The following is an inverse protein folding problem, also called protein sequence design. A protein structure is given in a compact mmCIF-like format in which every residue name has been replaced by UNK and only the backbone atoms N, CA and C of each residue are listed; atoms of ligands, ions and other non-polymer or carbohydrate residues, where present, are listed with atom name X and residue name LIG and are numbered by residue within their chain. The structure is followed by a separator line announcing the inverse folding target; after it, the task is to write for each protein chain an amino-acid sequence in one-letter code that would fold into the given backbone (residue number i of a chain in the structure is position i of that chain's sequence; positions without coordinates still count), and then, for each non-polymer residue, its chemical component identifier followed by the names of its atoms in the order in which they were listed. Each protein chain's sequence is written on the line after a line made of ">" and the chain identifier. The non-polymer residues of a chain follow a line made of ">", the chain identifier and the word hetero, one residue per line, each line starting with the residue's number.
data_IF_564422469769
#
_entry.id   IF_564422469769
#
_cell.length_a   1.000
_cell.length_b   1.000
_cell.length_c   1.000
_cell.angle_alpha   90.00
_cell.angle_beta   90.00
_cell.angle_gamma   90.00
#
_symmetry.space_group_name_H-M   'P 1'
#
loop_
_entity.id
_entity.type
_entity.pdbx_description
1 polymer ?
#
# COMPACT_ATOMS: atom_id res chain seq x y z
N UNK A 1 19.40 3.87 49.30
CA UNK A 1 18.16 4.11 48.24
C UNK A 1 18.08 3.45 46.77
N UNK A 2 17.53 2.48 46.24
CA UNK A 2 17.61 1.72 45.44
C UNK A 2 17.35 2.55 43.96
N UNK A 3 18.09 2.70 43.07
CA UNK A 3 17.91 2.90 41.85
C UNK A 3 17.11 2.23 40.70
N UNK A 4 16.15 2.37 40.95
CA UNK A 4 15.11 1.60 39.44
C UNK A 4 15.56 2.37 38.33
N UNK A 5 16.24 1.28 37.71
CA UNK A 5 16.10 1.52 36.10
C UNK A 5 14.79 1.76 35.75
N UNK A 6 13.89 3.26 35.63
CA UNK A 6 12.61 2.86 34.76
C UNK A 6 13.23 2.39 33.35
N UNK A 7 13.06 1.17 32.75
CA UNK A 7 12.52 1.18 31.54
C UNK A 7 11.78 2.10 30.82
N UNK A 8 12.07 2.75 29.66
CA UNK A 8 11.02 3.41 29.19
C UNK A 8 10.56 2.54 28.34
N UNK A 9 8.87 2.68 28.58
CA UNK A 9 7.47 2.46 27.85
C UNK A 9 7.36 2.55 26.86
N UNK A 10 7.91 1.52 25.61
CA UNK A 10 7.81 2.11 24.28
C UNK A 10 6.86 2.11 23.64
N UNK A 11 5.43 2.53 24.27
CA UNK A 11 4.79 3.35 23.79
C UNK A 11 4.62 4.76 23.60
N UNK A 12 5.90 5.46 25.01
CA UNK A 12 5.94 6.69 25.15
C UNK A 12 6.92 7.34 24.09
N UNK A 13 7.66 6.72 23.44
CA UNK A 13 8.53 6.75 22.75
C UNK A 13 7.55 6.73 20.81
N UNK A 14 6.49 6.58 20.59
CA UNK A 14 5.63 6.38 19.74
C UNK A 14 4.86 7.99 19.73
N UNK A 15 4.72 8.38 20.71
CA UNK A 15 3.75 9.71 21.27
C UNK A 15 5.02 10.89 20.61
N UNK A 16 5.91 10.86 21.05
CA UNK A 16 7.28 11.45 21.00
C UNK A 16 7.57 12.16 19.59
N UNK A 17 7.52 11.06 18.68
CA UNK A 17 7.29 11.34 17.14
C UNK A 17 6.28 12.24 16.56
N UNK A 18 5.07 12.92 17.34
CA UNK A 18 4.33 13.11 17.32
C UNK A 18 4.52 14.64 17.77
N UNK A 19 5.16 14.86 18.73
CA UNK A 19 5.35 15.89 19.64
C UNK A 19 6.55 16.64 18.45
N UNK A 20 7.78 16.31 17.77
CA UNK A 20 7.92 17.11 16.70
C UNK A 20 7.38 18.26 16.08
N UNK A 21 8.07 18.87 16.50
CA UNK A 21 7.59 20.67 15.11
C UNK A 21 6.52 21.05 15.90
N UNK A 22 5.84 20.78 17.22
CA UNK A 22 4.70 21.48 17.71
C UNK A 22 3.33 20.65 17.03
N UNK A 23 3.95 19.57 16.19
CA UNK A 23 2.77 19.29 15.59
C UNK A 23 1.08 19.05 16.36
N UNK A 24 1.04 18.19 17.32
CA UNK A 24 0.05 17.96 17.93
C UNK A 24 -0.50 19.14 18.65
N UNK A 25 -0.06 19.90 19.37
CA UNK A 25 -0.07 21.18 19.84
C UNK A 25 -0.84 22.44 19.01
N UNK A 26 -0.28 22.36 17.75
CA UNK A 26 -0.93 23.04 16.38
C UNK A 26 -2.27 22.33 16.06
N UNK A 27 -1.91 20.81 15.95
CA UNK A 27 -3.54 20.34 15.14
C UNK A 27 -4.41 20.85 16.73
N UNK A 28 -4.08 20.36 18.09
CA UNK A 28 -5.37 21.22 19.02
C UNK A 28 -5.23 22.41 18.98
N UNK A 29 -4.49 23.09 18.79
CA UNK A 29 -5.10 24.66 18.71
C UNK A 29 -6.00 24.98 17.26
N UNK A 30 -5.84 24.11 16.12
CA UNK A 30 -6.70 24.66 15.07
C UNK A 30 -8.07 23.80 15.65
N UNK A 31 -7.96 22.17 15.98
CA UNK A 31 -9.61 21.64 16.49
C UNK A 31 -10.20 22.41 17.36
N UNK A 32 -9.29 23.35 18.74
CA UNK A 32 -10.17 24.21 19.46
C UNK A 32 -10.67 25.57 18.78
N UNK A 33 -10.19 25.88 17.24
CA UNK A 33 -10.51 26.87 16.79
C UNK A 33 -12.20 27.30 16.44
N UNK A 34 -13.26 28.48 16.61
CA UNK A 34 -14.54 28.14 16.57
C UNK A 34 -14.83 28.13 15.51
N UNK A 35 -14.02 28.26 14.43
CA UNK A 35 -14.60 28.12 13.06
C UNK A 35 -14.13 26.80 12.40
N UNK A 36 -13.08 26.36 13.09
CA UNK A 36 -12.75 24.58 12.76
C UNK A 36 -13.90 23.27 12.31
N UNK A 37 -14.03 22.89 11.34
CA UNK A 37 -14.85 21.42 11.00
C UNK A 37 -15.09 20.96 12.00
N UNK A 38 -16.32 20.40 11.93
CA UNK A 38 -17.26 19.49 13.38
C UNK A 38 -16.14 18.14 13.10
N UNK A 39 -16.30 17.66 11.58
CA UNK A 39 -15.58 16.28 11.04
C UNK A 39 -13.59 16.51 12.15
N UNK A 40 -12.75 17.67 11.75
CA UNK A 40 -11.69 17.98 12.31
C UNK A 40 -11.69 17.83 13.88
N UNK A 41 -12.88 18.40 14.92
CA UNK A 41 -13.20 18.38 15.98
C UNK A 41 -13.08 17.24 16.78
N UNK A 42 -14.21 16.40 15.83
CA UNK A 42 -14.10 14.82 15.98
C UNK A 42 -12.58 13.67 16.10
N UNK A 43 -12.24 13.85 14.70
CA UNK A 43 -11.55 13.18 14.85
C UNK A 43 -9.79 13.66 15.96
N UNK A 44 -10.04 14.75 15.84
CA UNK A 44 -9.02 14.84 16.82
C UNK A 44 -9.20 14.92 18.07
N UNK A 45 -10.69 14.49 18.40
CA UNK A 45 -10.71 14.20 20.11
C UNK A 45 -10.72 12.90 20.13
N UNK A 46 -11.41 12.26 19.13
CA UNK A 46 -11.00 10.53 18.64
C UNK A 46 -9.63 10.17 19.08
N UNK A 47 -8.61 10.89 18.16
CA UNK A 47 -7.28 10.90 18.29
C UNK A 47 -6.23 11.05 19.72
N UNK A 48 -7.22 12.20 20.23
CA UNK A 48 -6.42 12.58 21.60
C UNK A 48 -6.81 11.45 22.55
N UNK A 49 -8.08 10.66 22.39
CA UNK A 49 -8.52 10.12 23.43
C UNK A 49 -7.71 8.41 23.09
N UNK A 50 -7.22 8.40 21.40
CA UNK A 50 -6.45 6.93 20.91
C UNK A 50 -4.89 6.75 22.01
N UNK A 51 -4.49 8.08 21.41
CA UNK A 51 -3.41 8.64 22.10
C UNK A 51 -2.93 8.47 23.33
N UNK A 52 -4.44 8.52 24.59
CA UNK A 52 -4.14 8.76 26.33
C UNK A 52 -4.35 6.97 26.37
N UNK A 53 -4.89 6.37 25.65
CA UNK A 53 -5.11 4.99 25.60
C UNK A 53 -3.84 4.30 25.49
N UNK A 54 -2.98 4.92 24.38
CA UNK A 54 -1.66 4.17 24.48
C UNK A 54 -0.70 4.17 25.49
N UNK A 55 -0.88 5.06 26.26
CA UNK A 55 -0.10 5.11 27.89
C UNK A 55 -0.59 4.84 28.73
N UNK A 56 -1.38 3.43 28.91
CA UNK A 56 -1.93 2.89 29.82
C UNK A 56 -1.49 1.23 29.41
N UNK A 57 -1.35 0.49 30.60
CA UNK A 57 -0.49 -0.76 30.84
C UNK A 57 -1.97 -1.57 30.10
N UNK A 58 -1.28 -2.19 29.32
CA UNK A 58 -2.20 -3.35 28.86
C UNK A 58 -2.34 -2.88 27.18
N UNK A 59 -2.07 -1.64 26.68
CA UNK A 59 -2.46 -1.04 25.26
C UNK A 59 -2.25 -1.93 24.61
N UNK A 60 -2.81 -2.27 23.77
CA UNK A 60 -2.57 -3.95 22.21
C UNK A 60 -2.67 -2.80 21.26
N UNK A 61 -1.75 -3.77 20.21
CA UNK A 61 -1.86 -3.57 18.72
C UNK A 61 -3.30 -2.57 18.26
N UNK A 62 -4.45 -3.09 18.73
CA UNK A 62 -5.86 -2.55 17.98
C UNK A 62 -5.59 -0.87 18.30
N UNK A 63 -5.11 -0.74 19.77
CA UNK A 63 -5.22 1.35 20.53
C UNK A 63 -4.14 1.66 19.38
N UNK A 64 -3.01 0.62 18.87
CA UNK A 64 -2.01 1.24 17.72
C UNK A 64 -2.41 1.63 16.79
N UNK A 65 -3.08 0.13 15.89
CA UNK A 65 -3.73 0.42 14.52
C UNK A 65 -4.73 1.92 14.35
N UNK A 66 -5.51 1.79 15.77
CA UNK A 66 -6.47 2.91 16.11
C UNK A 66 -5.95 4.31 15.67
N UNK A 67 -5.40 4.55 16.55
CA UNK A 67 -4.49 5.89 16.62
C UNK A 67 -3.44 6.29 14.99
N UNK A 68 -3.08 4.83 14.68
CA UNK A 68 -2.78 5.27 13.03
C UNK A 68 -3.75 5.80 12.21
N UNK A 69 -4.99 4.73 12.17
CA UNK A 69 -6.00 5.19 11.41
C UNK A 69 -6.74 6.54 11.31
N UNK A 70 -6.56 7.39 12.80
CA UNK A 70 -6.88 8.26 13.23
C UNK A 70 -5.61 9.38 12.65
N UNK A 71 -5.21 9.66 12.72
CA UNK A 71 -3.85 9.95 12.13
C UNK A 71 -3.73 10.27 10.51
N UNK A 72 -4.29 9.11 10.11
CA UNK A 72 -4.56 8.93 8.54
C UNK A 72 -5.65 9.51 8.24
N UNK A 73 -6.81 9.78 9.06
CA UNK A 73 -8.10 10.78 8.77
C UNK A 73 -8.12 11.96 8.97
N UNK A 74 -7.26 12.55 10.28
CA UNK A 74 -6.80 13.78 10.25
C UNK A 74 -6.39 14.75 9.21
N UNK A 75 -4.78 13.53 8.43
CA UNK A 75 -4.26 14.56 7.14
C UNK A 75 -5.00 14.67 6.16
N UNK A 76 -6.20 13.08 5.90
CA UNK A 76 -7.01 13.77 4.99
C UNK A 76 -7.90 14.78 5.45
N UNK A 77 -8.58 15.09 6.37
CA UNK A 77 -9.61 16.00 6.82
C UNK A 77 -8.12 17.56 5.88
N UNK A 78 -7.47 17.35 6.89
CA UNK A 78 -6.04 18.58 6.56
C UNK A 78 -6.44 18.90 4.97
N UNK A 79 -5.85 17.77 4.48
CA UNK A 79 -5.88 17.51 2.80
C UNK A 79 -7.17 18.66 2.43
N UNK A 80 -7.89 18.57 2.22
CA UNK A 80 -9.01 19.54 1.78
C UNK A 80 -9.52 21.20 2.43
N UNK A 81 -8.82 20.99 3.59
CA UNK A 81 -8.86 22.44 4.19
C UNK A 81 -7.95 23.12 4.18
N UNK A 82 -8.28 24.63 3.36
CA UNK A 82 -7.23 25.20 2.96
C UNK A 82 -6.59 26.22 4.84
N UNK A 83 -7.48 26.40 5.40
CA UNK A 83 -6.87 26.93 6.76
C UNK A 83 -6.47 26.20 7.55
N UNK A 84 -6.57 24.49 7.59
CA UNK A 84 -5.89 23.79 8.20
C UNK A 84 -4.57 23.15 8.02
N UNK A 85 -4.18 22.83 6.65
CA UNK A 85 -2.63 23.39 6.00
C UNK A 85 -2.13 24.42 6.34
N UNK A 86 -2.60 25.29 5.99
CA UNK A 86 -1.55 26.55 6.60
C UNK A 86 -1.70 26.92 8.04
N UNK A 87 -2.40 26.22 8.89
CA UNK A 87 -1.91 26.43 10.91
C UNK A 87 -1.87 24.86 11.08
N UNK A 88 -1.43 23.52 10.24
CA UNK A 88 -0.83 22.42 10.65
C UNK A 88 -0.22 21.65 9.68
N UNK A 89 1.34 21.54 9.58
CA UNK A 89 2.27 21.23 9.14
C UNK A 89 1.56 19.60 9.09
N UNK A 90 2.26 19.33 7.66
CA UNK A 90 2.02 17.65 7.25
C UNK A 90 2.85 17.08 8.82
N UNK A 91 2.05 15.85 8.91
CA UNK A 91 2.66 14.67 9.91
C UNK A 91 3.96 14.39 9.48
N UNK A 92 4.83 14.66 11.02
CA UNK A 92 6.03 14.32 10.71
C UNK A 92 6.23 13.25 10.85
N UNK A 93 7.41 12.48 10.56
CA UNK A 93 8.09 11.30 10.19
C UNK A 93 7.81 9.98 11.34
N UNK A 94 6.80 9.25 11.26
CA UNK A 94 6.97 8.11 12.31
C UNK A 94 7.58 6.83 12.52
N UNK A 95 7.94 6.60 13.46
CA UNK A 95 9.14 5.56 13.42
C UNK A 95 8.75 4.25 13.10
N UNK A 96 9.64 3.59 12.90
CA UNK A 96 9.17 2.39 12.44
C UNK A 96 8.14 0.84 13.53
N UNK A 97 8.84 1.81 14.71
CA UNK A 97 8.08 1.16 15.68
C UNK A 97 6.48 0.94 15.97
N UNK A 98 5.74 1.90 15.15
CA UNK A 98 4.08 2.25 14.81
C UNK A 98 3.83 1.01 14.06
N UNK A 99 4.67 0.77 12.99
CA UNK A 99 4.15 -0.46 11.97
C UNK A 99 4.44 -1.72 12.98
N UNK A 100 5.15 -2.31 13.69
CA UNK A 100 5.87 -3.23 14.89
C UNK A 100 5.41 -3.53 15.43
N UNK A 101 4.59 -2.64 16.31
CA UNK A 101 3.87 -2.48 17.77
C UNK A 101 1.94 -2.46 16.96
N UNK A 102 1.79 -2.05 15.68
CA UNK A 102 0.63 -2.14 14.77
C UNK A 102 0.24 -3.52 14.55
N UNK A 103 0.97 -4.06 13.97
CA UNK A 103 1.22 -5.53 12.80
C UNK A 103 0.39 -6.61 13.53
N UNK A 104 -0.54 -6.87 13.15
CA UNK A 104 -1.27 -8.17 13.17
C UNK A 104 -1.17 -9.14 12.34
N UNK A 105 -1.03 -10.38 12.21
CA UNK A 105 -1.53 -10.76 11.17
C UNK A 105 -2.71 -11.00 9.93
N UNK A 106 -3.75 -10.31 10.41
CA UNK A 106 -4.84 -9.84 9.55
C UNK A 106 -4.53 -9.48 8.24
N UNK A 107 -5.53 -10.04 7.28
CA UNK A 107 -5.54 -9.86 5.72
C UNK A 107 -5.60 -8.50 5.31
N UNK A 108 -6.49 -7.85 5.90
CA UNK A 108 -6.45 -5.95 5.79
C UNK A 108 -5.10 -5.09 6.04
N UNK A 109 -4.46 -5.90 7.26
CA UNK A 109 -3.13 -5.43 7.57
C UNK A 109 -2.29 -5.67 6.68
N UNK A 110 -1.75 -6.38 5.95
CA UNK A 110 -0.97 -7.23 6.00
C UNK A 110 -1.02 -6.39 4.12
N UNK A 111 -2.67 -6.10 3.46
CA UNK A 111 -3.02 -5.32 2.54
C UNK A 111 -2.14 -4.39 2.23
N UNK A 112 -2.62 -3.40 3.53
CA UNK A 112 -2.48 -1.84 3.59
C UNK A 112 -1.09 -1.84 3.59
N UNK A 113 -0.26 -3.00 4.67
CA UNK A 113 1.61 -2.61 4.62
C UNK A 113 2.11 -2.85 3.22
N UNK A 114 1.56 -3.52 2.38
CA UNK A 114 2.02 -3.87 0.82
C UNK A 114 1.88 -2.56 -0.02
N UNK A 115 0.90 -2.09 0.45
CA UNK A 115 0.59 -0.57 -0.57
C UNK A 115 1.14 0.08 -0.05
N UNK A 116 1.64 0.12 1.36
CA UNK A 116 2.19 1.59 1.94
C UNK A 116 3.79 1.33 1.49
N UNK A 117 4.19 0.42 1.16
CA UNK A 117 5.72 0.06 0.78
C UNK A 117 5.87 0.27 -0.78
N UNK A 118 4.53 0.70 -1.06
CA UNK A 118 5.04 1.33 -2.73
C UNK A 118 5.91 2.75 -2.83
N UNK A 119 7.09 2.75 -3.33
CA UNK A 119 7.30 3.92 -3.27
C UNK A 119 6.93 4.76 -4.01
N UNK A 120 7.00 6.27 -3.13
CA UNK A 120 6.57 7.58 -3.38
C UNK A 120 4.98 7.71 -3.54
N UNK A 121 4.37 6.37 -2.74
CA UNK A 121 2.83 6.41 -2.92
C UNK A 121 2.02 7.34 -1.79
N UNK A 122 3.03 8.20 -1.19
CA UNK A 122 2.39 9.53 -0.11
C UNK A 122 1.59 10.51 -0.87
N UNK A 123 2.34 10.80 -2.21
CA UNK A 123 2.10 12.15 -2.72
C UNK A 123 0.77 11.58 -3.97
N UNK A 124 0.65 10.44 -3.74
CA UNK A 124 -0.65 10.05 -4.97
C UNK A 124 -2.13 9.66 -3.96
N UNK A 125 -1.65 9.71 -2.67
CA UNK A 125 -2.93 9.66 -1.14
C UNK A 125 -3.31 11.09 -1.02
N UNK A 126 -2.09 11.91 -0.45
CA UNK A 126 -2.35 13.10 0.20
C UNK A 126 -1.60 14.27 -1.07
N UNK A 127 -1.83 15.21 -0.99
CA UNK A 127 -1.66 16.74 -1.63
C UNK A 127 -0.24 17.20 -1.02
N UNK A 128 0.39 16.20 -0.61
CA UNK A 128 2.06 16.50 -0.23
C UNK A 128 3.20 16.22 -1.45
N UNK A 129 4.05 16.80 -1.32
CA UNK A 129 5.49 16.87 -1.61
C UNK A 129 6.60 17.06 -0.84
N UNK A 130 8.00 16.08 -1.45
CA UNK A 130 9.31 16.41 -0.53
C UNK A 130 9.79 17.08 -0.79
N UNK A 131 10.26 18.79 -0.19
CA UNK A 131 10.48 19.33 -0.43
C UNK A 131 11.63 20.20 0.73
N UNK A 132 12.82 20.59 0.82
CA UNK A 132 13.91 20.69 2.28
C UNK A 132 13.95 19.87 2.73
N UNK A 133 14.15 18.32 2.85
CA UNK A 133 14.57 17.45 3.54
C UNK A 133 12.83 17.19 4.41
N UNK A 134 11.66 17.87 3.89
CA UNK A 134 10.54 17.27 5.00
C UNK A 134 9.56 17.66 4.03
N UNK A 135 8.02 16.37 4.65
CA UNK A 135 7.00 16.79 3.52
C UNK A 135 5.98 17.99 3.74
N UNK A 136 5.78 18.33 2.49
CA UNK A 136 4.97 19.79 2.67
C UNK A 136 3.86 19.62 1.92
N UNK A 137 2.49 20.15 2.64
CA UNK A 137 1.45 20.27 1.82
C UNK A 137 1.75 21.43 -0.06
N UNK A 138 1.27 20.07 -0.59
CA UNK A 138 1.62 20.72 -2.14
C UNK A 138 -0.38 20.25 -2.50
N UNK A 139 -1.05 21.47 -2.56
CA UNK A 139 -2.56 21.48 -2.69
C UNK A 139 -2.29 21.75 -4.31
N UNK A 140 -2.00 21.92 -5.02
CA UNK A 140 -1.70 21.93 -6.64
C UNK A 140 -0.98 20.71 -7.19
N UNK A 141 -0.81 20.10 -6.30
CA UNK A 141 0.06 18.54 -6.93
C UNK A 141 -1.05 17.76 -7.75
N UNK A 142 -0.59 17.79 -9.12
CA UNK A 142 -1.31 16.96 -9.74
C UNK A 142 -1.18 15.58 -10.04
N UNK A 143 -0.17 14.84 -8.72
CA UNK A 143 0.09 13.36 -8.17
C UNK A 143 -1.31 12.78 -7.29
N UNK A 144 -1.75 13.88 -6.88
CA UNK A 144 -2.79 13.35 -5.73
C UNK A 144 -3.89 13.08 -6.53
N UNK A 145 -4.41 11.50 -6.20
CA UNK A 145 -5.51 11.47 -7.33
C UNK A 145 -6.87 10.07 -6.26
N UNK A 146 -5.97 10.64 -5.09
CA UNK A 146 -7.04 9.26 -4.14
C UNK A 146 -8.36 10.22 -3.78
N UNK A 147 -9.50 9.99 -3.58
CA UNK A 147 -10.54 10.53 -3.68
C UNK A 147 -11.27 9.95 -2.50
N UNK A 148 -12.52 10.44 -2.40
CA UNK A 148 -13.88 9.97 -1.86
C UNK A 148 -14.27 8.51 -2.25
N UNK A 149 -15.15 7.60 -2.10
CA UNK A 149 -15.53 6.04 -2.56
C UNK A 149 -14.64 4.63 -1.93
N UNK A 150 -14.93 3.76 -2.93
CA UNK A 150 -14.55 2.88 -2.75
C UNK A 150 -12.87 2.35 -2.84
N UNK A 151 -12.63 1.61 -2.03
CA UNK A 151 -10.81 1.66 -2.33
C UNK A 151 -10.41 0.82 -3.67
N UNK A 152 -10.90 -0.29 -4.41
CA UNK A 152 -10.94 -0.46 -5.75
C UNK A 152 -10.76 0.44 -6.55
N UNK A 153 -11.65 1.46 -6.63
CA UNK A 153 -11.53 2.62 -7.43
C UNK A 153 -10.60 3.77 -7.40
N UNK A 154 -10.00 3.64 -6.01
CA UNK A 154 -8.66 4.46 -5.61
C UNK A 154 -7.37 3.98 -6.35
N UNK A 155 -7.32 2.34 -5.46
CA UNK A 155 -6.01 2.09 -6.39
C UNK A 155 -6.08 2.29 -7.65
N UNK A 156 -7.10 1.84 -8.53
CA UNK A 156 -6.95 1.94 -10.02
C UNK A 156 -6.81 3.23 -10.49
N UNK A 157 -7.25 4.64 -9.75
CA UNK A 157 -7.00 5.56 -10.37
C UNK A 157 -5.15 6.12 -10.13
N UNK A 158 -4.71 5.49 -9.00
CA UNK A 158 -3.26 5.72 -8.18
C UNK A 158 -2.46 4.59 -9.32
N UNK A 159 -2.95 3.70 -10.13
CA UNK A 159 -2.31 2.83 -10.90
C UNK A 159 -2.27 3.70 -12.46
N UNK A 160 -3.25 4.26 -12.67
CA UNK A 160 -3.32 5.01 -13.94
C UNK A 160 -2.70 6.03 -14.08
N UNK A 161 -2.45 6.81 -13.15
CA UNK A 161 -1.84 8.37 -12.55
C UNK A 161 0.02 7.92 -12.46
N UNK A 162 0.06 6.44 -11.93
CA UNK A 162 1.46 6.16 -11.43
C UNK A 162 2.18 5.87 -12.96
N UNK A 163 1.01 5.00 -13.45
CA UNK A 163 1.43 4.69 -15.30
C UNK A 163 2.06 5.95 -15.68
N UNK A 164 1.13 6.98 -16.11
CA UNK A 164 1.07 8.05 -16.57
C UNK A 164 2.64 8.49 -16.18
N UNK A 165 2.91 8.76 -15.38
CA UNK A 165 4.37 9.50 -14.98
C UNK A 165 5.11 8.49 -14.88
N UNK A 166 5.40 7.27 -15.09
CA UNK A 166 6.50 6.72 -15.53
C UNK A 166 6.68 6.84 -16.90
N UNK A 167 5.62 6.89 -17.63
CA UNK A 167 6.01 6.79 -19.43
C UNK A 167 6.35 8.47 -19.36
N UNK A 168 6.37 9.50 -18.63
CA UNK A 168 6.59 11.03 -18.52
C UNK A 168 8.16 10.75 -18.10
N UNK A 169 8.17 10.24 -16.98
CA UNK A 169 9.76 9.82 -16.83
C UNK A 169 10.18 8.47 -16.79
N UNK A 170 10.96 7.85 -17.74
CA UNK A 170 11.64 6.52 -17.60
C UNK A 170 12.35 6.23 -16.27
N UNK A 171 12.55 6.74 -15.65
CA UNK A 171 13.58 6.70 -14.83
C UNK A 171 12.79 6.25 -13.34
N UNK A 172 11.24 6.18 -13.37
CA UNK A 172 10.16 6.12 -12.44
C UNK A 172 9.50 4.89 -12.72
N UNK A 173 9.84 3.40 -11.55
CA UNK A 173 9.56 2.73 -11.48
C UNK A 173 8.38 2.59 -10.32
N UNK A 174 7.05 2.67 -11.52
CA UNK A 174 5.45 2.31 -11.34
C UNK A 174 5.23 1.49 -9.89
N UNK A 175 5.89 0.36 -9.90
CA UNK A 175 5.39 -0.79 -9.28
C UNK A 175 6.60 -1.18 -8.09
N UNK A 176 7.87 -0.01 -8.28
CA UNK A 176 8.75 -0.96 -7.06
C UNK A 176 8.17 -0.23 -5.48
N UNK A 177 8.88 -1.75 -4.44
CA UNK A 177 8.24 -1.77 -3.58
C UNK A 177 9.55 -2.37 -2.56
N UNK A 178 9.18 -2.56 -1.63
CA UNK A 178 10.15 -3.15 -0.48
C UNK A 178 9.06 -5.13 -0.65
N UNK A 179 10.00 -5.84 -1.36
CA UNK A 179 9.51 -7.30 -1.47
C UNK A 179 9.56 -8.22 0.08
N UNK A 180 9.90 -7.51 0.86
CA UNK A 180 9.46 -8.26 2.20
C UNK A 180 8.36 -8.12 2.74
N UNK A 181 7.70 -6.88 2.50
CA UNK A 181 6.72 -6.24 3.26
C UNK A 181 5.22 -6.47 2.10
N UNK A 182 5.31 -7.38 0.95
CA UNK A 182 4.27 -7.23 -0.11
C UNK A 182 2.92 -8.25 0.91
N UNK A 183 1.98 -8.49 -0.06
CA UNK A 183 1.50 -9.06 0.76
C UNK A 183 0.97 -10.77 -0.19
N UNK A 184 1.15 -11.90 0.87
CA UNK A 184 0.29 -13.27 0.68
C UNK A 184 -0.11 -13.43 -0.46
N UNK A 185 -0.20 -14.30 -1.22
CA UNK A 185 -1.34 -15.26 -1.87
C UNK A 185 -2.73 -15.02 -1.70
N UNK A 186 -2.82 -15.74 -0.53
CA UNK A 186 -3.94 -15.67 0.82
C UNK A 186 -4.99 -14.25 0.51
N UNK A 187 -3.94 -13.44 0.73
CA UNK A 187 -4.02 -11.70 1.20
C UNK A 187 -4.70 -11.33 -0.17
N UNK A 188 -4.05 -11.67 -1.08
CA UNK A 188 -4.91 -11.33 -2.80
C UNK A 188 -5.99 -12.30 -2.98
N UNK A 189 -5.94 -13.49 -2.29
CA UNK A 189 -7.27 -14.33 -2.58
C UNK A 189 -8.90 -13.70 -1.71
N UNK A 190 -8.93 -13.20 -0.64
CA UNK A 190 -9.52 -12.92 0.30
C UNK A 190 -9.77 -11.75 -0.05
N UNK A 191 -8.90 -10.88 -0.64
CA UNK A 191 -9.39 -9.59 -1.17
C UNK A 191 -10.45 -9.64 -2.67
N UNK A 192 -9.81 -10.53 -3.39
CA UNK A 192 -10.59 -10.83 -4.85
C UNK A 192 -11.48 -11.41 -4.75
N UNK A 193 -11.88 -11.93 -3.67
CA UNK A 193 -13.12 -12.84 -3.09
C UNK A 193 -14.25 -12.11 -2.34
N UNK A 194 -13.84 -10.69 -1.92
CA UNK A 194 -14.60 -9.91 -1.35
C UNK A 194 -14.69 -10.26 0.00
N UNK A 195 -13.74 -11.15 0.70
CA UNK A 195 -13.56 -11.52 1.70
C UNK A 195 -13.07 -10.42 2.75
N UNK A 196 -12.57 -9.24 2.24
CA UNK A 196 -11.93 -8.37 2.94
C UNK A 196 -12.74 -6.94 3.90
N UNK A 197 -12.54 -6.46 4.33
CA UNK A 197 -12.81 -5.19 4.64
C UNK A 197 -11.86 -4.02 4.02
N UNK A 198 -12.93 -3.30 2.78
CA UNK A 198 -11.89 -2.67 2.01
C UNK A 198 -11.69 -1.40 2.40
N UNK A 199 -12.81 -0.99 3.72
CA UNK A 199 -12.35 0.38 3.93
C UNK A 199 -11.38 0.55 5.72
N UNK A 200 -11.43 -0.84 6.07
CA UNK A 200 -10.70 -0.63 7.25
C UNK A 200 -8.98 -1.12 6.14
N UNK A 201 -8.75 -1.83 5.10
CA UNK A 201 -7.80 -1.58 4.33
C UNK A 201 -7.13 -0.03 4.30
N UNK A 202 -8.05 0.56 3.78
CA UNK A 202 -7.71 2.15 3.32
C UNK A 202 -7.53 2.80 4.44
N UNK A 203 -8.19 2.88 5.40
CA UNK A 203 -8.19 3.41 6.93
C UNK A 203 -6.40 3.07 7.16
N UNK A 204 -5.99 2.43 7.59
CA UNK A 204 -4.94 1.84 7.54
C UNK A 204 -3.33 2.06 6.84
N UNK A 205 -3.68 2.19 5.53
CA UNK A 205 -2.99 2.54 4.35
C UNK A 205 -2.75 3.81 4.54
N UNK A 206 -3.97 5.13 4.80
CA UNK A 206 -3.77 6.52 5.31
C UNK A 206 -3.00 6.63 6.39
N UNK A 207 -2.70 6.12 7.05
CA UNK A 207 -1.92 6.03 8.60
C UNK A 207 -0.81 5.43 8.51
N UNK A 208 -0.45 4.22 7.67
CA UNK A 208 0.84 3.63 7.27
C UNK A 208 1.88 4.49 6.30
N UNK A 209 1.20 5.10 5.65
CA UNK A 209 1.83 5.67 4.50
C UNK A 209 2.88 6.92 5.50
N UNK A 210 2.41 7.15 6.31
CA UNK A 210 3.27 8.45 7.09
C UNK A 210 4.58 7.52 8.07
N UNK A 211 4.32 6.58 7.80
CA UNK A 211 5.40 6.03 8.71
C UNK A 211 6.51 5.34 8.34
N UNK A 212 7.34 5.20 8.80
CA UNK A 212 8.67 4.71 8.57
C UNK A 212 8.37 3.00 8.08
N UNK A 213 8.77 2.42 7.37
CA UNK A 213 8.94 0.72 7.08
C UNK A 213 9.60 0.33 7.27
N UNK A 214 9.49 -0.34 8.67
CA UNK A 214 10.97 -1.93 8.37
C UNK A 214 11.07 -2.67 7.24
N UNK A 215 12.38 -2.95 7.24
CA UNK A 215 12.16 -4.02 6.19
C UNK A 215 11.72 -5.41 6.34
N UNK A 216 11.45 -5.75 7.26
CA UNK A 216 10.89 -6.79 7.16
C UNK A 216 10.28 -6.77 8.92
N UNK A 217 8.74 -7.09 8.97
CA UNK A 217 7.89 -7.45 9.73
C UNK A 217 8.18 -8.55 11.08
N UNK A 218 8.44 -8.25 12.17
CA UNK A 218 8.84 -9.65 13.45
C UNK A 218 8.23 -10.41 13.08
N UNK A 219 8.50 -11.53 12.96
CA UNK A 219 7.29 -13.01 13.19
C UNK A 219 6.56 -12.77 14.22
N UNK A 220 5.09 -13.08 13.59
CA UNK A 220 3.96 -13.13 14.93
C UNK A 220 3.90 -14.81 15.14
N UNK A 221 3.81 -14.81 16.72
CA UNK A 221 4.22 -16.44 16.76
C UNK A 221 3.03 -17.36 16.72
N UNK A 222 2.37 -16.65 15.93
CA UNK A 222 0.53 -17.76 16.21
C UNK A 222 0.29 -18.29 14.55
N UNK A 223 1.82 -18.27 13.41
CA UNK A 223 1.01 -18.58 12.10
C UNK A 223 1.09 -20.01 11.86
N UNK A 224 0.01 -20.58 11.98
CA UNK A 224 -0.32 -21.87 10.91
C UNK A 224 -0.82 -21.23 9.54
N UNK A 225 0.20 -21.82 8.68
CA UNK A 225 0.23 -21.76 7.16
C UNK A 225 -1.06 -22.68 6.63
N UNK A 226 -1.74 -21.41 6.22
CA UNK A 226 -3.28 -21.85 5.90
C UNK A 226 -3.10 -22.41 4.06
N UNK A 227 -4.29 -23.55 4.17
CA UNK A 227 -3.80 -24.14 3.10
C UNK A 227 -3.78 -23.52 1.49
N UNK A 228 -2.90 -23.82 1.14
CA UNK A 228 -2.49 -23.05 -0.65
C UNK A 228 -3.97 -22.57 -1.22
N UNK A 229 -4.08 -20.85 -1.37
CA UNK A 229 -5.49 -20.73 -1.91
C UNK A 229 -5.39 -20.46 -3.62
N UNK A 230 -6.22 -21.26 -4.04
CA UNK A 230 -6.30 -20.98 -5.50
C UNK A 230 -6.47 -19.36 -5.81
N UNK A 231 -5.58 -18.98 -6.61
CA UNK A 231 -5.04 -17.83 -7.46
C UNK A 231 -5.57 -17.81 -8.45
N UNK A 232 -6.73 -16.66 -8.88
CA UNK A 232 -7.32 -16.69 -10.16
C UNK A 232 -5.99 -16.28 -11.55
N UNK A 233 -6.37 -17.36 -12.19
CA UNK A 233 -5.76 -17.25 -13.25
C UNK A 233 -4.94 -15.79 -13.83
N UNK A 234 -6.15 -15.00 -14.42
CA UNK A 234 -6.40 -13.70 -14.52
C UNK A 234 -5.05 -12.93 -13.65
N UNK A 235 -5.41 -13.03 -12.45
CA UNK A 235 -4.31 -12.18 -11.44
C UNK A 235 -2.82 -12.54 -12.01
N UNK A 236 -2.72 -13.67 -11.82
CA UNK A 236 -1.49 -14.24 -12.38
C UNK A 236 -0.78 -14.65 -13.57
N UNK A 237 -1.83 -13.92 -14.47
CA UNK A 237 -1.16 -13.72 -15.96
C UNK A 237 -1.11 -12.22 -16.03
N UNK A 238 -1.07 -11.46 -15.28
CA UNK A 238 -1.07 -9.70 -15.22
C UNK A 238 -0.18 -9.54 -14.54
N UNK A 239 -0.01 -10.46 -13.04
CA UNK A 239 0.99 -9.72 -11.90
C UNK A 239 2.53 -9.62 -12.78
N UNK A 240 2.99 -10.05 -13.49
CA UNK A 240 4.25 -9.63 -13.79
C UNK A 240 4.41 -8.19 -14.58
N UNK A 241 3.59 -7.74 -14.81
CA UNK A 241 3.57 -6.32 -15.70
C UNK A 241 3.51 -5.11 -14.80
N UNK A 242 3.19 -5.64 -13.27
CA UNK A 242 2.45 -4.63 -12.09
C UNK A 242 3.43 -5.36 -11.17
N UNK A 243 4.46 -5.11 -11.01
CA UNK A 243 6.03 -5.65 -10.42
C UNK A 243 6.75 -5.24 -11.40
N UNK A 244 8.10 -4.68 -10.40
CA UNK A 244 9.05 -4.00 -10.67
C UNK A 244 10.20 -5.32 -11.56
N UNK A 245 10.45 -4.91 -12.55
CA UNK A 245 11.19 -5.84 -13.46
C UNK A 245 12.73 -5.76 -13.05
N UNK A 246 13.01 -5.19 -12.18
CA UNK A 246 14.59 -5.22 -11.21
C UNK A 246 14.19 -6.43 -9.91
N UNK A 247 13.29 -6.71 -10.02
CA UNK A 247 12.86 -7.36 -8.57
C UNK A 247 12.74 -8.96 -9.53
N UNK A 248 11.93 -9.02 -10.47
CA UNK A 248 11.68 -10.07 -11.77
C UNK A 248 12.65 -10.87 -11.89
N UNK A 249 13.82 -10.19 -12.36
CA UNK A 249 15.04 -10.46 -12.93
C UNK A 249 15.95 -11.48 -11.73
N UNK A 250 15.99 -10.53 -10.64
CA UNK A 250 16.61 -11.13 -9.21
C UNK A 250 15.57 -12.27 -8.90
N UNK A 251 14.82 -13.17 -9.07
CA UNK A 251 13.56 -14.06 -8.57
C UNK A 251 13.69 -15.01 -10.09
N UNK A 252 14.64 -14.49 -10.82
CA UNK A 252 15.18 -15.49 -12.31
C UNK A 252 13.59 -15.76 -12.74
N UNK A 253 12.76 -15.04 -12.41
CA UNK A 253 11.34 -14.89 -13.19
C UNK A 253 11.32 -13.81 -14.77
N UNK A 254 12.38 -13.16 -14.98
CA UNK A 254 12.65 -12.48 -16.03
C UNK A 254 14.26 -12.50 -16.63
N UNK A 255 13.77 -13.23 -18.05
CA UNK A 255 15.07 -13.09 -18.34
C UNK A 255 15.66 -11.59 -18.07
N UNK A 256 17.50 -11.59 -18.04
CA UNK A 256 18.36 -10.85 -17.96
C UNK A 256 18.09 -9.80 -19.18
N UNK A 257 18.06 -9.96 -20.25
CA UNK A 257 18.20 -8.73 -21.58
C UNK A 257 16.66 -8.78 -22.15
N UNK A 258 15.79 -9.60 -21.56
CA UNK A 258 14.25 -8.87 -21.49
C UNK A 258 14.02 -8.03 -21.07
N UNK A 259 12.89 -7.17 -21.87
CA UNK A 259 12.26 -6.17 -21.24
C UNK A 259 10.66 -6.10 -21.01
N UNK A 260 10.59 -6.31 -19.42
CA UNK A 260 8.81 -6.54 -19.58
C UNK A 260 8.11 -5.09 -19.17
N UNK A 261 7.74 -4.34 -19.98
CA UNK A 261 7.32 -3.08 -19.98
C UNK A 261 5.61 -3.20 -19.62
N UNK A 262 4.98 -2.98 -19.17
CA UNK A 262 3.43 -2.55 -18.38
C UNK A 262 2.92 -2.14 -20.31
N UNK A 263 2.15 -2.54 -21.31
CA UNK A 263 1.35 -2.39 -22.01
C UNK A 263 0.58 -1.09 -21.56
N UNK A 264 0.34 -0.44 -22.34
CA UNK A 264 -0.36 1.12 -21.94
C UNK A 264 -2.08 0.75 -21.67
N UNK A 265 -2.65 -0.11 -22.94
CA UNK A 265 -4.09 -0.86 -22.77
C UNK A 265 -4.56 -1.33 -21.24
N UNK A 266 -3.37 -2.42 -20.93
CA UNK A 266 -4.10 -3.36 -20.22
C UNK A 266 -4.25 -2.56 -18.88
N UNK A 267 -3.74 -1.88 -18.27
CA UNK A 267 -4.59 -0.94 -17.09
C UNK A 267 -6.37 -0.36 -17.32
N UNK A 268 -6.10 0.35 -18.93
CA UNK A 268 -7.71 0.79 -19.44
C UNK A 268 -8.30 -0.07 -19.27
N UNK A 269 -8.26 -1.46 -20.04
CA UNK A 269 -9.30 -2.29 -20.41
C UNK A 269 -9.51 -2.50 -19.23
N UNK A 270 -8.52 -3.21 -18.25
CA UNK A 270 -9.15 -4.23 -16.52
C UNK A 270 -9.77 -2.23 -16.02
N UNK A 271 -9.01 -1.48 -15.58
CA UNK A 271 -10.72 -0.35 -15.42
C UNK A 271 -11.66 -0.40 -16.42
N UNK A 272 -11.72 -0.78 -17.70
CA UNK A 272 -13.30 -0.41 -17.82
C UNK A 272 -14.01 -1.79 -17.83
N UNK A 273 -13.42 -2.75 -16.90
CA UNK A 273 -14.14 -4.04 -16.77
C UNK A 273 -13.99 -4.77 -18.26
N UNK A 274 -13.22 -4.92 -19.10
CA UNK A 274 -12.80 -5.48 -20.24
C UNK A 274 -11.58 -6.33 -19.83
N UNK A 275 -12.22 -7.52 -18.76
CA UNK A 275 -11.19 -8.81 -18.69
C UNK A 275 -10.80 -9.58 -20.12
N UNK A 276 -12.05 -9.86 -20.80
CA UNK A 276 -11.86 -10.79 -22.21
C UNK A 276 -10.99 -9.97 -23.16
N UNK A 277 -10.53 -8.58 -23.08
CA UNK A 277 -9.64 -8.27 -23.96
C UNK A 277 -8.14 -7.94 -23.24
N UNK A 278 -8.15 -8.06 -22.03
CA UNK A 278 -6.72 -7.60 -21.19
C UNK A 278 -6.08 -8.94 -21.02
N UNK A 279 -6.82 -9.92 -20.57
CA UNK A 279 -6.09 -11.05 -20.92
C UNK A 279 -5.34 -11.56 -22.07
N UNK A 280 -6.18 -11.94 -23.26
CA UNK A 280 -5.14 -12.05 -24.26
C UNK A 280 -4.14 -11.04 -24.75
N UNK A 281 -4.39 -9.98 -24.45
CA UNK A 281 -3.77 -8.81 -24.84
C UNK A 281 -2.46 -9.28 -23.71
N UNK A 282 -2.34 -9.52 -22.54
CA UNK A 282 -1.36 -10.12 -21.34
C UNK A 282 -0.52 -10.99 -22.35
N UNK A 283 -1.19 -11.96 -21.87
CA UNK A 283 -0.85 -13.21 -22.66
C UNK A 283 0.28 -13.05 -23.72
N UNK A 284 -0.23 -12.69 -25.30
CA UNK A 284 0.66 -11.95 -26.24
C UNK A 284 1.41 -11.39 -25.45
N UNK A 285 1.82 -10.30 -25.00
CA UNK A 285 2.98 -9.36 -24.10
C UNK A 285 3.99 -10.18 -23.49
N UNK A 286 3.03 -11.12 -22.51
CA UNK A 286 4.22 -11.98 -21.60
C UNK A 286 5.00 -12.69 -22.37
N UNK A 287 3.98 -13.71 -23.34
CA UNK A 287 5.24 -14.35 -24.25
C UNK A 287 6.38 -13.77 -25.48
N UNK A 288 6.48 -12.68 -25.74
CA UNK A 288 6.82 -11.53 -26.40
C UNK A 288 8.35 -11.38 -25.22
N UNK A 289 7.57 -10.84 -24.08
CA UNK A 289 8.78 -10.45 -22.64
C UNK A 289 9.35 -11.81 -22.29
N UNK A 290 9.43 -12.86 -22.87
CA UNK A 290 10.28 -13.87 -22.86
C UNK A 290 9.56 -14.67 -21.15
N UNK A 291 8.08 -14.79 -20.18
CA UNK A 291 7.40 -15.07 -19.44
C UNK A 291 7.44 -16.41 -19.17
N UNK A 292 8.21 -17.40 -20.41
CA UNK A 292 7.93 -18.52 -20.91
C UNK A 292 6.75 -19.30 -20.85
N UNK A 293 5.06 -18.68 -21.15
CA UNK A 293 4.22 -18.57 -21.52
C UNK A 293 3.71 -19.88 -22.74
N UNK A 294 3.09 -21.02 -22.75
CA UNK A 294 2.86 -21.73 -23.65
C UNK A 294 2.70 -21.01 -24.55
N UNK A 295 2.14 -21.77 -25.71
CA UNK A 295 1.91 -20.98 -27.23
C UNK A 295 0.32 -21.54 -27.62
N UNK A 296 -0.07 -20.67 -28.12
CA UNK A 296 -1.62 -20.60 -27.93
C UNK A 296 -2.18 -19.97 -27.75
N UNK A 297 -3.66 -19.68 -27.45
CA UNK A 297 -4.62 -19.15 -27.19
C UNK A 297 -4.24 -18.65 -25.71
N UNK A 298 -5.14 -17.75 -24.67
CA UNK A 298 -4.93 -17.14 -23.68
C UNK A 298 -5.95 -18.29 -23.34
N UNK A 299 -5.59 -18.73 -22.12
CA UNK A 299 -6.81 -19.77 -21.25
C UNK A 299 -7.59 -18.87 -20.97
N UNK A 300 -9.06 -19.84 -20.85
CA UNK A 300 -10.28 -18.97 -20.58
C UNK A 300 -10.15 -18.72 -18.90
N UNK A 301 -10.49 -17.81 -18.54
CA UNK A 301 -10.91 -17.52 -17.15
C UNK A 301 -12.19 -17.13 -16.84
N UNK A 302 -12.75 -17.35 -15.46
CA UNK A 302 -13.62 -17.13 -14.88
C UNK A 302 -13.95 -16.00 -15.13
N UNK A 303 -14.97 -15.50 -14.67
CA UNK A 303 -15.63 -13.90 -14.94
C UNK A 303 -15.25 -12.86 -13.28
N UNK A 304 -14.25 -12.26 -13.57
CA UNK A 304 -13.67 -11.70 -12.63
C UNK A 304 -13.97 -9.86 -12.79
N UNK A 305 -14.32 -8.97 -11.41
CA UNK A 305 -14.41 -7.76 -11.94
C UNK A 305 -12.92 -6.86 -12.14
N UNK A 306 -13.35 -6.13 -13.39
CA UNK A 306 -11.44 -6.08 -13.73
C UNK A 306 -11.08 -4.69 -12.90
N UNK A 307 -11.55 -3.90 -12.44
CA UNK A 307 -11.24 -2.92 -11.52
C UNK A 307 -10.51 -3.53 -10.20
N UNK A 308 -11.38 -4.59 -9.30
CA UNK A 308 -10.88 -5.24 -8.28
C UNK A 308 -9.69 -6.04 -8.76
N UNK A 309 -9.35 -6.66 -9.96
CA UNK A 309 -8.34 -7.15 -10.62
C UNK A 309 -7.27 -6.34 -10.46
N UNK A 310 -7.67 -5.05 -10.88
CA UNK A 310 -6.54 -4.16 -11.04
C UNK A 310 -6.20 -3.55 -9.88
N UNK A 311 -7.06 -3.12 -8.83
CA UNK A 311 -6.29 -3.03 -7.88
C UNK A 311 -5.72 -3.82 -7.20
N UNK A 312 -6.06 -4.80 -7.18
CA UNK A 312 -5.34 -6.54 -6.50
C UNK A 312 -3.47 -6.43 -7.00
N UNK A 313 -3.49 -6.30 -8.44
CA UNK A 313 -2.16 -6.38 -8.86
C UNK A 313 -1.78 -4.82 -8.76
N UNK A 314 -1.99 -3.87 -8.02
CA UNK A 314 -1.27 -3.01 -7.47
C UNK A 314 -0.51 -3.22 -6.42
N UNK A 315 -1.12 -3.98 -5.50
CA UNK A 315 -0.65 -4.84 -4.38
C UNK A 315 0.38 -5.19 -4.60
N UNK A 316 1.76 -4.88 -3.72
CA UNK A 316 2.74 -5.49 -3.96
C UNK A 316 2.75 -7.02 -3.37
N UNK A 317 3.61 -8.06 -3.84
CA UNK A 317 3.83 -9.61 -3.78
C UNK A 317 4.85 -9.86 -2.91
N UNK A 318 4.98 -10.54 -1.80
CA UNK A 318 6.44 -11.22 -0.93
C UNK A 318 6.74 -11.96 -2.36
N UNK A 319 8.08 -11.96 -2.24
CA UNK A 319 9.66 -12.82 -3.09
C UNK A 319 8.61 -14.03 -3.14
N UNK A 320 8.39 -14.83 -1.67
CA UNK A 320 8.24 -16.34 -2.16
C UNK A 320 6.80 -16.63 -3.01
N UNK A 321 5.56 -15.58 -2.41
CA UNK A 321 4.29 -15.48 -3.32
C UNK A 321 4.65 -15.42 -4.64
N UNK A 322 5.99 -14.17 -5.05
CA UNK A 322 6.09 -14.32 -6.43
C UNK A 322 6.45 -14.95 -7.24
N UNK A 323 7.73 -16.37 -6.28
CA UNK A 323 7.91 -17.33 -6.73
C UNK A 323 6.78 -18.57 -6.93
N UNK A 324 6.13 -18.59 -6.30
CA UNK A 324 4.84 -19.76 -6.39
C UNK A 324 3.98 -19.30 -7.49
N UNK A 325 3.71 -18.06 -7.59
CA UNK A 325 2.44 -17.41 -8.81
C UNK A 325 3.33 -17.74 -10.30
N UNK A 326 4.47 -17.45 -10.25
CA UNK A 326 5.24 -16.76 -11.76
C UNK A 326 6.27 -18.42 -11.79
N UNK A 327 6.05 -19.42 -12.78
CA UNK A 327 6.91 -20.12 -13.11
C UNK A 327 8.23 -19.95 -13.43
N UNK A 328 9.45 -20.52 -13.83
CA UNK A 328 10.89 -20.43 -13.73
C UNK A 328 11.04 -20.22 -15.46
N UNK A 329 11.65 -18.84 -15.88
CA UNK A 329 11.62 -18.54 -17.16
C UNK A 329 12.44 -19.26 -18.07
N UNK A 330 13.20 -20.24 -17.24
CA UNK A 330 13.98 -21.17 -18.04
C UNK A 330 13.58 -22.84 -17.44
N UNK A 331 12.50 -23.19 -17.14
CA UNK A 331 11.97 -24.22 -16.95
C UNK A 331 10.65 -24.32 -17.94
N UNK A 332 10.29 -23.23 -18.57
CA UNK A 332 9.49 -23.30 -19.36
C UNK A 332 10.08 -23.85 -21.08
N UNK A 333 11.20 -23.01 -21.38
CA UNK A 333 12.22 -23.23 -22.49
C UNK A 333 12.13 -24.55 -23.03
N UNK A 334 12.05 -25.82 -21.96
CA UNK A 334 12.34 -26.90 -22.19
C UNK A 334 11.25 -27.93 -22.43
N UNK A 335 10.36 -27.81 -23.12
CA UNK A 335 8.91 -28.72 -23.61
C UNK A 335 9.80 -28.99 -25.22
N UNK A 336 10.26 -29.82 -25.38
CA UNK A 336 10.19 -30.40 -27.06
C UNK A 336 9.37 -30.51 -27.46
N UNK A 337 9.70 -30.00 -29.09
CA UNK A 337 8.57 -29.49 -29.90
C UNK A 337 7.64 -30.76 -30.89
#
# INVERSE_FOLDING_TARGET
>A
LGRVEASRAPNVDLIADLDRGQFLDRLRREARDKDAPASLKRAVSQLENALFALTQPGSGRPTIQRALILLGEVMQILAVNRKGREAVAVLPHLSAAWVNQAADDSTEFHLALALASLTGLRSYLAPVAWDKGHWQWAPESRLHVWGKGELARNLVRVVERRVIESQRNPQLEPFRSNPRLGARLSDIHAFLTGQTDDGLIAALLHGLIWAELPDELLPSPTVVEGAPSAIPLAYALCKSFFTDPALLKYLRRLPEDARCSLPGELPRLLAANHVDKALPLAWRRGRIAGLGWPRGNAPQTTFLDGPRLLAALAVPLQSAALLQLLPRAEELQSEPV
#
